data_IF_481306264445
#
_entry.id   IF_481306264445
#
_cell.length_a   1.000
_cell.length_b   1.000
_cell.length_c   1.000
_cell.angle_alpha   90.00
_cell.angle_beta   90.00
_cell.angle_gamma   90.00
#
_symmetry.space_group_name_H-M   'P 1'
#
loop_
_entity.id
_entity.type
_entity.pdbx_description
1 polymer ?
#
# COMPACT_ATOMS: atom_id res chain seq x y z
N UNK A 1 -28.10 -27.03 54.72
CA UNK A 1 -26.78 -27.48 54.46
C UNK A 1 -27.61 -27.86 52.47
N UNK A 2 -27.18 -26.80 51.86
CA UNK A 2 -27.70 -26.85 50.48
C UNK A 2 -26.70 -25.81 49.79
N UNK A 3 -26.38 -27.34 48.56
CA UNK A 3 -25.04 -27.35 47.75
C UNK A 3 -25.85 -26.17 46.56
N UNK A 4 -25.19 -24.92 46.35
CA UNK A 4 -25.25 -24.14 45.37
C UNK A 4 -24.25 -24.55 44.45
N UNK A 5 -24.89 -24.81 43.46
CA UNK A 5 -23.96 -25.16 41.52
C UNK A 5 -24.10 -23.88 40.96
N UNK A 6 -23.09 -23.02 40.67
CA UNK A 6 -22.98 -21.87 40.19
C UNK A 6 -22.39 -22.48 38.23
N UNK A 7 -23.18 -22.43 37.64
CA UNK A 7 -23.01 -22.77 36.35
C UNK A 7 -22.51 -20.97 35.79
N UNK A 8 -21.25 -21.19 35.18
CA UNK A 8 -20.59 -20.16 34.39
C UNK A 8 -21.08 -20.08 33.24
N UNK A 9 -21.95 -19.65 32.90
CA UNK A 9 -22.28 -19.22 31.36
C UNK A 9 -21.12 -18.68 30.70
N UNK A 10 -19.93 -19.00 30.27
CA UNK A 10 -19.18 -18.08 29.13
C UNK A 10 -19.80 -17.61 27.89
N UNK A 11 -20.61 -16.55 27.70
CA UNK A 11 -20.87 -15.71 26.65
C UNK A 11 -19.78 -15.54 25.57
N UNK A 12 -19.73 -16.62 24.48
CA UNK A 12 -18.39 -16.05 23.46
C UNK A 12 -19.70 -14.97 22.50
N UNK A 13 -19.12 -13.63 22.52
CA UNK A 13 -19.50 -12.80 21.77
C UNK A 13 -18.25 -12.49 20.82
N UNK A 14 -18.76 -13.52 19.78
CA UNK A 14 -17.92 -13.32 18.26
C UNK A 14 -18.96 -12.04 17.90
N UNK A 15 -17.55 -10.85 17.66
CA UNK A 15 -17.91 -9.73 16.80
C UNK A 15 -18.02 -10.15 15.48
N UNK A 16 -18.66 -10.67 14.78
CA UNK A 16 -19.12 -10.73 13.55
C UNK A 16 -19.15 -9.25 13.04
N UNK A 17 -18.09 -8.75 12.38
CA UNK A 17 -18.37 -7.62 11.19
C UNK A 17 -18.52 -7.71 10.70
N UNK A 18 -19.96 -7.44 10.15
CA UNK A 18 -20.82 -7.60 9.19
C UNK A 18 -20.11 -6.34 8.23
N UNK A 19 -19.22 -6.70 7.25
CA UNK A 19 -19.39 -6.25 5.84
C UNK A 19 -20.87 -5.93 5.27
N UNK A 20 -21.61 -5.04 4.92
CA UNK A 20 -22.49 -5.08 4.42
C UNK A 20 -21.90 -4.89 2.71
N UNK A 21 -21.62 -6.49 2.10
CA UNK A 21 -21.94 -6.26 0.54
C UNK A 21 -22.57 -7.44 0.66
N UNK A 22 -23.99 -7.75 0.66
CA UNK A 22 -24.43 -8.45 0.12
C UNK A 22 -24.94 -8.28 -1.56
N UNK A 23 -23.86 -8.91 -1.81
CA UNK A 23 -24.06 -9.13 -3.50
C UNK A 23 -23.31 -10.51 -3.74
N UNK A 24 -24.36 -11.66 -4.48
CA UNK A 24 -23.98 -12.66 -5.08
C UNK A 24 -22.99 -13.70 -4.81
N UNK A 25 -22.87 -13.73 -3.96
CA UNK A 25 -21.82 -15.24 -4.03
C UNK A 25 -22.19 -16.47 -4.88
N UNK A 26 -21.40 -16.35 -5.94
CA UNK A 26 -21.91 -17.63 -7.51
C UNK A 26 -22.31 -18.92 -6.59
N UNK A 27 -23.30 -19.66 -6.65
CA UNK A 27 -23.83 -20.61 -6.27
C UNK A 27 -23.16 -22.08 -6.06
N UNK A 28 -21.75 -21.81 -6.71
CA UNK A 28 -20.63 -22.70 -6.84
C UNK A 28 -19.17 -22.00 -6.26
N UNK A 29 -19.62 -21.11 -5.16
CA UNK A 29 -18.32 -20.79 -4.68
C UNK A 29 -17.65 -21.19 -3.73
N UNK A 30 -18.04 -22.73 -3.21
CA UNK A 30 -16.93 -22.92 -2.21
C UNK A 30 -15.85 -23.53 -2.97
N UNK A 31 -14.50 -22.79 -2.03
CA UNK A 31 -13.43 -22.99 -2.41
C UNK A 31 -12.97 -24.46 -1.76
N UNK A 32 -12.44 -25.57 -2.24
CA UNK A 32 -12.18 -26.43 -1.70
C UNK A 32 -10.73 -26.42 -1.28
N UNK A 33 -10.39 -26.10 -0.06
CA UNK A 33 -8.90 -25.56 0.54
C UNK A 33 -7.81 -26.68 0.54
N UNK A 34 -6.76 -26.59 -0.09
CA UNK A 34 -5.93 -27.89 0.11
C UNK A 34 -4.60 -27.90 0.76
N UNK A 35 -5.11 -27.16 1.70
CA UNK A 35 -4.37 -26.53 3.21
C UNK A 35 -5.22 -26.69 4.78
N UNK A 36 -5.46 -27.38 5.73
CA UNK A 36 -6.37 -26.82 6.52
C UNK A 36 -6.87 -26.25 7.33
N UNK A 37 -5.96 -25.00 7.46
CA UNK A 37 -5.91 -23.65 8.14
C UNK A 37 -5.66 -22.83 7.06
N UNK A 38 -5.93 -22.86 5.41
CA UNK A 38 -6.06 -21.98 4.57
C UNK A 38 -7.49 -21.25 4.53
N UNK A 39 -7.13 -20.29 4.31
CA UNK A 39 -8.12 -18.98 3.94
C UNK A 39 -8.40 -18.94 2.22
N UNK A 40 -10.01 -18.31 2.20
CA UNK A 40 -10.10 -18.23 1.03
C UNK A 40 -10.40 -16.69 0.88
N UNK A 41 -10.67 -16.53 -0.47
CA UNK A 41 -11.06 -15.21 -1.17
C UNK A 41 -11.58 -15.11 -2.24
N UNK A 42 -12.28 -14.02 -2.84
CA UNK A 42 -12.53 -13.86 -4.25
C UNK A 42 -12.57 -12.73 -4.28
N UNK A 43 -11.35 -12.37 -5.52
CA UNK A 43 -11.05 -11.25 -6.33
C UNK A 43 -12.23 -11.46 -7.57
N UNK A 44 -12.59 -10.08 -7.63
CA UNK A 44 -12.87 -9.67 -9.04
C UNK A 44 -12.34 -9.20 -10.24
N UNK A 45 -11.96 -9.12 -11.36
CA UNK A 45 -11.66 -8.13 -12.24
C UNK A 45 -10.81 -9.25 -13.20
N UNK A 46 -10.84 -10.50 -13.33
CA UNK A 46 -9.94 -11.57 -14.05
C UNK A 46 -9.80 -10.99 -15.49
N UNK A 47 -11.25 -10.46 -16.15
CA UNK A 47 -11.28 -10.22 -17.51
C UNK A 47 -11.51 -8.75 -17.78
N UNK A 48 -12.60 -7.89 -17.13
CA UNK A 48 -12.67 -7.01 -16.52
C UNK A 48 -12.61 -6.13 -15.13
N UNK A 49 -11.21 -5.56 -15.10
CA UNK A 49 -10.82 -4.71 -14.12
C UNK A 49 -12.30 -3.65 -13.37
N UNK A 50 -12.95 -3.21 -14.11
CA UNK A 50 -14.03 -2.44 -14.03
C UNK A 50 -14.97 -2.78 -13.17
N UNK A 51 -15.32 -4.43 -13.47
CA UNK A 51 -16.35 -4.88 -12.90
C UNK A 51 -16.24 -5.78 -11.59
N UNK A 52 -16.30 -4.72 -10.35
CA UNK A 52 -15.98 -5.33 -9.02
C UNK A 52 -14.96 -4.88 -8.17
N UNK A 53 -14.87 -5.73 -7.41
CA UNK A 53 -13.52 -5.32 -6.11
C UNK A 53 -12.37 -6.77 -7.00
N UNK A 54 -11.16 -5.67 -6.95
CA UNK A 54 -9.87 -6.29 -7.44
C UNK A 54 -8.61 -6.40 -6.54
N UNK A 55 -9.16 -5.81 -5.58
CA UNK A 55 -7.74 -5.98 -4.38
C UNK A 55 -8.02 -6.77 -3.21
N UNK A 56 -6.56 -7.29 -3.22
CA UNK A 56 -6.72 -8.66 -1.81
C UNK A 56 -5.82 -7.69 -0.57
N UNK A 57 -5.78 -7.77 0.73
CA UNK A 57 -5.47 -6.98 1.53
C UNK A 57 -5.06 -8.30 2.33
N UNK A 58 -3.81 -8.79 3.05
CA UNK A 58 -3.54 -9.99 3.88
C UNK A 58 -3.65 -9.38 5.37
N UNK A 59 -4.90 -10.12 6.32
CA UNK A 59 -4.92 -9.72 7.53
C UNK A 59 -4.33 -9.07 8.32
N UNK A 60 -4.15 -8.38 8.73
CA UNK A 60 -3.32 -7.25 9.55
C UNK A 60 -1.94 -6.69 8.68
N UNK A 61 -2.38 -6.50 7.72
CA UNK A 61 -1.47 -6.00 6.61
C UNK A 61 -2.06 -4.39 5.87
N UNK A 62 -1.38 -2.88 5.51
CA UNK A 62 -1.67 -1.85 4.81
C UNK A 62 -0.95 -2.52 3.21
N UNK A 63 -0.23 -3.03 3.35
CA UNK A 63 -0.19 -3.67 2.04
C UNK A 63 -1.19 -4.75 1.14
N UNK A 64 -1.47 -4.19 -0.22
CA UNK A 64 -2.27 -4.60 -0.69
C UNK A 64 -1.63 -5.40 -1.87
N UNK A 65 -2.09 -6.75 -3.00
CA UNK A 65 -2.43 -6.60 -4.48
C UNK A 65 -3.17 -6.59 -5.17
N UNK A 66 -3.21 -6.36 -6.12
CA UNK A 66 -4.93 -6.52 -7.10
C UNK A 66 -5.13 -7.25 -8.29
N UNK A 67 -5.32 -7.44 -8.81
CA UNK A 67 -6.11 -8.46 -9.63
C UNK A 67 -6.46 -7.57 -10.84
N UNK A 68 -6.05 -7.44 -12.36
CA UNK A 68 -6.30 -6.76 -13.13
C UNK A 68 -5.83 -7.53 -14.83
N UNK A 69 -6.79 -7.76 -15.64
CA UNK A 69 -6.86 -8.89 -16.75
C UNK A 69 -5.47 -9.70 -17.09
N UNK A 70 -6.18 -10.44 -15.93
CA UNK A 70 -5.60 -11.82 -15.86
C UNK A 70 -4.04 -12.07 -14.78
N UNK A 71 -3.76 -10.75 -13.97
CA UNK A 71 -2.55 -10.66 -13.65
C UNK A 71 -2.79 -10.21 -12.10
N UNK A 72 -1.99 -10.47 -11.64
CA UNK A 72 -1.80 -9.96 -10.02
C UNK A 72 -1.16 -9.17 -10.27
N UNK A 73 -0.91 -8.13 -9.31
CA UNK A 73 0.22 -6.81 -9.51
C UNK A 73 0.44 -6.47 -7.84
N UNK A 74 1.67 -6.52 -7.51
CA UNK A 74 1.88 -5.77 -6.35
C UNK A 74 3.11 -4.74 -6.16
N UNK A 75 2.34 -3.65 -5.34
CA UNK A 75 3.89 -2.35 -5.47
C UNK A 75 4.59 -2.94 -4.52
N UNK A 76 4.47 -3.59 -3.11
CA UNK A 76 5.09 -3.99 -2.40
C UNK A 76 5.38 -5.84 -1.89
N UNK A 77 4.11 -6.25 -2.91
CA UNK A 77 4.25 -7.43 -3.08
C UNK A 77 5.30 -8.14 -4.25
N UNK A 78 5.69 -9.43 -3.75
CA UNK A 78 6.81 -9.78 -4.76
C UNK A 78 6.06 -11.29 -4.70
N UNK A 79 6.27 -11.62 -6.14
CA UNK A 79 5.28 -12.96 -6.57
C UNK A 79 6.37 -14.62 -7.01
N UNK A 80 6.50 -15.36 -6.47
CA UNK A 80 7.40 -16.47 -7.10
C UNK A 80 6.27 -17.63 -7.49
N UNK A 81 6.54 -18.12 -8.50
CA UNK A 81 5.13 -19.06 -9.09
C UNK A 81 6.24 -20.54 -7.90
N UNK A 82 5.59 -21.74 -7.72
CA UNK A 82 5.90 -23.01 -7.03
C UNK A 82 5.42 -23.70 -8.23
N UNK A 83 6.02 -25.16 -7.98
CA UNK A 83 5.51 -25.81 -8.95
C UNK A 83 4.78 -27.15 -8.60
N UNK A 84 4.45 -26.10 -7.29
CA UNK A 84 2.79 -26.98 -6.36
C UNK A 84 1.71 -26.83 -7.20
N UNK A 85 0.70 -27.41 -7.44
CA UNK A 85 -0.49 -27.17 -7.34
C UNK A 85 -1.72 -27.12 -5.96
N UNK A 86 -0.77 -27.58 -5.12
CA UNK A 86 -1.64 -27.84 -3.53
C UNK A 86 -0.62 -27.22 -2.53
N UNK A 87 -1.50 -26.27 -1.21
CA UNK A 87 -0.64 -25.07 -0.60
C UNK A 87 0.72 -26.08 0.69
N UNK A 88 -0.41 -27.64 0.80
CA UNK A 88 0.03 -28.36 1.87
C UNK A 88 1.73 -29.28 1.07
N UNK A 89 1.60 -28.89 0.14
CA UNK A 89 2.67 -29.40 -0.85
C UNK A 89 4.06 -28.48 -1.05
N UNK A 90 3.68 -27.26 -0.39
CA UNK A 90 4.83 -26.22 -0.33
C UNK A 90 5.52 -26.08 0.59
N UNK A 91 6.94 -26.09 0.17
CA UNK A 91 7.76 -26.00 1.10
C UNK A 91 8.16 -24.99 1.81
N UNK A 92 9.37 -24.46 2.54
CA UNK A 92 9.58 -22.65 3.16
C UNK A 92 9.62 -22.09 1.55
N UNK A 93 9.31 -20.98 1.85
CA UNK A 93 9.90 -19.90 0.79
C UNK A 93 11.10 -19.78 0.49
N UNK A 94 11.66 -20.05 -0.70
CA UNK A 94 13.10 -19.50 -0.65
C UNK A 94 13.26 -17.90 -0.71
N UNK A 95 14.48 -18.01 -0.06
CA UNK A 95 15.32 -16.83 0.21
C UNK A 95 16.23 -16.08 -1.36
N UNK A 96 16.34 -16.80 -1.99
CA UNK A 96 16.84 -16.63 -3.35
C UNK A 96 15.50 -17.07 -4.36
N UNK A 97 15.69 -16.12 -5.83
CA UNK A 97 14.70 -16.43 -6.44
C UNK A 97 14.09 -15.31 -7.35
N UNK A 98 13.84 -16.05 -8.84
CA UNK A 98 13.11 -14.55 -9.38
C UNK A 98 11.94 -14.02 -9.34
N UNK A 99 11.98 -13.23 -7.95
CA UNK A 99 10.63 -12.52 -7.54
C UNK A 99 10.02 -11.41 -8.49
N UNK A 100 9.39 -11.54 -8.75
CA UNK A 100 8.18 -10.42 -9.96
C UNK A 100 7.27 -9.83 -8.98
N UNK A 101 7.26 -8.39 -9.29
CA UNK A 101 6.00 -7.94 -8.79
C UNK A 101 4.40 -7.86 -9.51
N UNK A 102 4.56 -9.01 -10.44
CA UNK A 102 3.30 -9.84 -11.43
C UNK A 102 3.39 -10.48 -11.13
N UNK A 103 2.79 -11.60 -11.22
CA UNK A 103 2.10 -13.31 -11.40
C UNK A 103 1.08 -13.76 -12.19
N UNK A 104 0.95 -13.84 -13.50
CA UNK A 104 0.00 -14.84 -14.35
C UNK A 104 -0.91 -15.13 -13.41
N UNK A 105 -2.25 -14.95 -13.81
CA UNK A 105 -3.35 -15.80 -12.98
C UNK A 105 -3.67 -17.38 -13.41
N UNK A 106 -2.81 -17.99 -13.15
CA UNK A 106 -3.52 -19.32 -13.63
C UNK A 106 -4.28 -20.44 -12.65
N UNK A 107 -5.45 -20.78 -13.23
CA UNK A 107 -6.33 -22.13 -12.18
C UNK A 107 -5.00 -22.52 -11.51
N UNK A 108 -5.15 -23.50 -10.46
CA UNK A 108 -4.64 -24.82 -9.85
C UNK A 108 -2.84 -24.25 -9.31
N UNK A 109 -2.39 -23.16 -9.95
CA UNK A 109 -1.10 -22.80 -9.83
C UNK A 109 -0.92 -22.66 -8.09
N UNK A 110 0.33 -22.99 -7.60
CA UNK A 110 0.29 -22.15 -6.20
C UNK A 110 1.76 -20.87 -6.59
N UNK A 111 1.61 -20.34 -5.70
CA UNK A 111 2.66 -19.09 -6.01
C UNK A 111 3.22 -18.92 -4.02
N UNK A 112 4.59 -18.55 -4.30
CA UNK A 112 5.18 -17.87 -3.07
C UNK A 112 4.78 -15.98 -3.07
N UNK A 113 3.99 -15.86 -2.07
CA UNK A 113 3.84 -14.49 -2.35
C UNK A 113 5.09 -13.65 -1.10
N UNK A 114 5.88 -12.71 -1.03
CA UNK A 114 6.46 -11.68 -0.08
C UNK A 114 5.83 -10.47 0.22
N UNK A 115 5.74 -10.10 1.08
CA UNK A 115 5.37 -8.83 0.94
C UNK A 115 5.75 -7.73 2.73
N UNK A 116 6.18 -6.70 2.63
CA UNK A 116 6.71 -6.13 3.73
C UNK A 116 7.06 -4.61 3.31
N UNK A 117 7.52 -3.95 4.60
CA UNK A 117 8.09 -2.77 4.83
C UNK A 117 9.65 -2.73 5.26
N UNK A 118 10.25 -1.53 5.68
CA UNK A 118 11.23 -1.60 6.43
C UNK A 118 12.26 -2.75 5.89
N UNK A 119 12.26 -3.51 4.62
CA UNK A 119 13.10 -4.71 4.63
C UNK A 119 12.51 -6.18 5.23
N UNK A 120 11.97 -6.03 6.07
CA UNK A 120 11.12 -6.84 6.64
C UNK A 120 10.33 -7.25 5.52
N UNK A 121 10.12 -8.66 5.43
CA UNK A 121 9.22 -9.76 4.22
C UNK A 121 8.73 -10.40 4.91
N UNK A 122 7.63 -10.75 5.33
CA UNK A 122 6.34 -12.04 5.46
C UNK A 122 5.75 -12.52 4.57
N UNK A 123 5.81 -13.79 4.51
CA UNK A 123 5.40 -14.57 3.29
C UNK A 123 4.31 -15.32 3.31
N UNK A 124 3.67 -15.67 2.68
CA UNK A 124 2.40 -15.48 1.84
C UNK A 124 2.00 -17.38 1.12
N UNK A 125 1.68 -18.31 1.39
CA UNK A 125 1.37 -19.40 0.42
C UNK A 125 0.00 -18.60 -0.15
N UNK A 126 -0.31 -18.59 -1.64
CA UNK A 126 -1.48 -18.73 -2.26
C UNK A 126 -1.58 -19.56 -3.53
N UNK A 127 -2.71 -19.70 -3.77
CA UNK A 127 -3.02 -20.44 -4.39
C UNK A 127 -4.63 -20.03 -5.46
N UNK A 128 -3.96 -19.95 -7.01
CA UNK A 128 -5.86 -20.17 -7.62
C UNK A 128 -6.51 -21.09 -7.66
N UNK A 129 -7.49 -21.44 -6.86
CA UNK A 129 -8.10 -22.57 -6.62
C UNK A 129 -9.07 -22.42 -7.76
N UNK A 130 -9.93 -21.33 -7.98
CA UNK A 130 -10.46 -21.63 -9.57
C UNK A 130 -10.71 -20.43 -10.30
N UNK A 131 -11.11 -20.48 -11.56
CA UNK A 131 -11.48 -18.80 -12.60
C UNK A 131 -12.84 -19.07 -12.78
N UNK A 132 -13.56 -18.22 -12.54
CA UNK A 132 -14.68 -18.54 -13.35
C UNK A 132 -15.44 -17.10 -13.50
N UNK A 133 -15.50 -16.75 -14.99
CA UNK A 133 -15.76 -15.63 -15.86
C UNK A 133 -14.69 -14.66 -15.34
N UNK A 134 -15.37 -13.35 -14.91
CA UNK A 134 -14.24 -12.27 -13.87
C UNK A 134 -13.98 -12.03 -12.51
N UNK A 135 -14.30 -13.52 -12.03
CA UNK A 135 -14.14 -14.22 -10.55
C UNK A 135 -12.77 -14.83 -10.17
N UNK A 136 -12.38 -14.80 -9.35
CA UNK A 136 -10.88 -15.95 -9.02
C UNK A 136 -11.17 -15.85 -7.72
N UNK A 137 -11.19 -17.48 -7.32
CA UNK A 137 -10.99 -17.92 -6.18
C UNK A 137 -9.17 -17.86 -5.80
N UNK A 138 -9.26 -17.49 -4.69
CA UNK A 138 -7.99 -17.57 -3.93
C UNK A 138 -7.89 -18.40 -2.64
N UNK A 139 -7.07 -19.36 -2.30
CA UNK A 139 -6.63 -20.35 -1.14
C UNK A 139 -5.09 -19.76 -0.63
N UNK A 140 -4.99 -19.17 0.47
CA UNK A 140 -3.95 -18.64 1.13
C UNK A 140 -3.43 -19.08 2.34
N UNK A 141 -1.92 -19.03 2.57
CA UNK A 141 -1.96 -19.33 4.22
C UNK A 141 -0.67 -18.38 4.10
N UNK A 142 -1.38 -17.20 5.59
CA UNK A 142 -0.17 -16.45 6.05
C UNK A 142 0.90 -17.43 7.25
N UNK A 143 2.33 -17.02 6.70
CA UNK A 143 3.15 -18.04 7.53
C UNK A 143 3.68 -16.98 7.97
N UNK A 144 4.47 -17.74 9.72
CA UNK A 144 5.90 -17.21 10.28
C UNK A 144 6.68 -17.00 9.58
N UNK A 145 6.96 -17.34 8.83
CA UNK A 145 8.47 -17.31 7.82
C UNK A 145 8.53 -15.51 7.53
N UNK A 146 9.60 -15.09 8.07
CA UNK A 146 10.29 -13.58 7.93
C UNK A 146 11.33 -13.59 7.43
N UNK A 147 11.60 -12.56 6.99
CA UNK A 147 13.52 -12.57 6.24
C UNK A 147 13.40 -10.81 5.85
N UNK A 148 14.80 -10.69 6.24
CA UNK A 148 14.90 -9.23 6.19
C UNK A 148 16.21 -8.78 5.07
N UNK A 149 15.58 -8.32 4.37
CA UNK A 149 16.62 -7.62 3.16
C UNK A 149 17.47 -6.77 3.09
N UNK A 150 18.89 -6.38 2.38
CA UNK A 150 19.34 -6.01 2.44
C UNK A 150 19.05 -4.28 2.50
N UNK A 151 20.11 -3.49 3.56
CA UNK A 151 20.20 -2.25 3.48
C UNK A 151 20.95 -1.48 2.30
N UNK A 152 19.90 -1.44 1.02
CA UNK A 152 20.83 -0.76 0.07
C UNK A 152 19.79 0.34 -0.70
N UNK A 153 20.28 1.41 -0.80
CA UNK A 153 20.02 2.69 -1.71
C UNK A 153 18.51 2.38 -2.84
N UNK A 154 17.50 2.54 -2.59
CA UNK A 154 16.76 2.56 -3.81
C UNK A 154 16.91 2.08 -5.49
N UNK A 155 17.87 2.90 -5.76
CA UNK A 155 18.41 3.18 -7.03
C UNK A 155 19.25 1.60 -7.73
N UNK A 156 19.68 1.38 -6.23
CA UNK A 156 20.44 -0.24 -6.42
C UNK A 156 19.62 -0.85 -6.41
N UNK A 157 19.03 -1.35 -5.59
CA UNK A 157 17.89 -2.50 -5.67
C UNK A 157 17.24 -2.39 -7.01
N UNK A 158 16.77 -1.31 -7.74
CA UNK A 158 16.07 -1.27 -8.79
C UNK A 158 17.20 -1.47 -10.15
N UNK A 159 18.38 -1.60 -9.92
CA UNK A 159 19.67 -1.83 -10.76
C UNK A 159 19.82 -3.30 -10.82
N UNK A 160 19.65 -3.76 -9.81
CA UNK A 160 19.87 -5.17 -9.13
C UNK A 160 19.12 -6.38 -9.65
N UNK A 161 17.91 -6.26 -8.67
CA UNK A 161 16.70 -6.95 -8.66
C UNK A 161 16.05 -7.04 -8.98
N UNK A 162 15.39 -5.26 -9.98
CA UNK A 162 14.29 -4.88 -10.19
C UNK A 162 14.23 -3.82 -11.50
N UNK A 163 14.79 -4.49 -11.81
CA UNK A 163 14.92 -3.53 -13.70
C UNK A 163 13.41 -3.10 -13.85
N UNK A 164 12.12 -3.62 -13.33
CA UNK A 164 10.74 -2.45 -13.98
C UNK A 164 10.24 -2.09 -12.28
N UNK A 165 11.13 -1.66 -11.61
CA UNK A 165 10.52 -1.27 -10.51
C UNK A 165 10.57 0.21 -10.99
N UNK A 166 9.11 0.99 -9.84
CA UNK A 166 8.92 1.73 -10.32
C UNK A 166 8.82 3.18 -9.29
N UNK A 167 9.64 2.92 -8.05
CA UNK A 167 10.05 3.19 -6.74
C UNK A 167 11.41 4.03 -6.67
N UNK A 168 12.05 4.71 -7.49
CA UNK A 168 13.03 5.04 -7.39
C UNK A 168 13.32 6.71 -6.46
N UNK A 169 12.17 7.29 -6.46
CA UNK A 169 12.03 8.40 -5.49
C UNK A 169 12.35 7.84 -3.77
N UNK A 170 12.22 6.14 -3.94
CA UNK A 170 12.80 6.12 -2.53
C UNK A 170 13.46 6.16 -1.95
N UNK A 171 14.46 6.66 -0.78
CA UNK A 171 15.49 6.79 -0.68
C UNK A 171 15.87 5.06 0.44
N UNK A 172 16.95 4.64 0.38
CA UNK A 172 17.11 3.39 1.23
C UNK A 172 16.71 3.62 2.67
N UNK A 173 15.98 3.16 3.17
CA UNK A 173 15.27 3.07 4.48
C UNK A 173 16.15 2.71 5.96
N UNK A 174 16.39 3.76 6.54
CA UNK A 174 16.78 4.20 7.43
C UNK A 174 16.19 4.41 9.13
N UNK A 175 15.76 2.67 9.55
CA UNK A 175 15.30 3.42 11.15
C UNK A 175 15.56 4.49 11.91
N UNK A 176 16.93 5.05 11.83
CA UNK A 176 16.86 6.54 12.40
C UNK A 176 16.35 8.00 12.22
N UNK A 177 15.74 7.72 10.63
CA UNK A 177 15.19 8.35 9.84
C UNK A 177 13.56 8.76 10.47
N UNK A 178 13.29 7.46 11.07
CA UNK A 178 11.84 7.98 11.66
C UNK A 178 11.08 6.59 10.75
N UNK A 179 9.61 6.43 10.90
CA UNK A 179 8.94 5.34 10.81
C UNK A 179 8.26 5.41 9.57
N UNK A 180 8.47 4.60 8.60
CA UNK A 180 8.12 4.56 7.18
C UNK A 180 6.77 3.90 6.90
N UNK A 181 6.03 5.35 6.05
CA UNK A 181 4.62 4.34 5.38
C UNK A 181 4.37 4.95 4.15
N UNK A 182 3.60 4.11 3.33
CA UNK A 182 3.46 4.41 2.11
C UNK A 182 1.67 4.96 2.02
N UNK A 183 1.52 5.73 1.25
CA UNK A 183 -0.05 5.93 0.95
C UNK A 183 -0.20 5.76 -0.50
N UNK A 184 -1.30 4.87 -0.46
CA UNK A 184 -2.21 4.59 -2.07
C UNK A 184 -3.25 5.38 -2.20
N UNK A 185 -3.56 5.37 -3.46
CA UNK A 185 -5.15 5.36 -4.01
C UNK A 185 -5.42 4.26 -5.25
N UNK A 186 -6.67 4.24 -4.99
CA UNK A 186 -7.23 3.67 -6.47
C UNK A 186 -7.77 4.72 -7.81
N UNK A 187 -7.00 4.67 -8.72
CA UNK A 187 -7.28 5.78 -9.71
C UNK A 187 -6.89 5.12 -11.06
N UNK A 188 -7.90 5.00 -12.19
CA UNK A 188 -7.65 4.76 -13.79
C UNK A 188 -7.55 2.86 -13.40
N UNK A 189 -8.08 2.67 -12.73
CA UNK A 189 -8.00 1.01 -12.56
C UNK A 189 -6.61 0.32 -11.94
N UNK A 190 -6.19 1.03 -11.08
CA UNK A 190 -4.79 0.97 -10.96
C UNK A 190 -4.54 1.44 -9.57
N UNK A 191 -4.01 0.76 -8.82
CA UNK A 191 -3.36 0.90 -7.13
C UNK A 191 -1.82 1.55 -7.24
N UNK A 192 -2.27 2.65 -6.91
CA UNK A 192 -0.71 3.51 -6.89
C UNK A 192 -0.19 4.01 -5.84
N UNK A 193 0.91 4.40 -5.51
CA UNK A 193 1.25 4.78 -4.30
C UNK A 193 1.40 6.27 -4.81
N UNK A 194 0.62 7.07 -3.94
CA UNK A 194 0.49 8.67 -4.04
C UNK A 194 1.73 9.40 -3.63
N UNK A 195 2.12 8.78 -2.27
CA UNK A 195 3.11 9.56 -1.44
C UNK A 195 3.98 8.47 -0.74
N UNK A 196 5.26 8.68 0.11
CA UNK A 196 5.61 7.81 0.91
C UNK A 196 6.11 9.27 2.34
N UNK A 197 6.13 8.72 3.47
CA UNK A 197 6.33 9.03 4.39
C UNK A 197 7.00 8.64 5.28
N UNK A 198 8.11 9.41 6.24
CA UNK A 198 8.89 8.92 7.44
C UNK A 198 9.00 9.78 8.26
N UNK A 199 8.12 9.30 9.19
CA UNK A 199 7.51 10.18 10.39
C UNK A 199 8.54 9.81 11.20
N UNK A 200 9.60 11.35 12.05
CA UNK A 200 10.32 10.90 12.91
C UNK A 200 9.04 11.35 14.37
N UNK A 201 9.46 10.61 15.40
CA UNK A 201 8.30 10.58 16.62
C UNK A 201 9.08 11.59 17.25
N UNK A 202 9.71 12.15 17.48
CA UNK A 202 10.95 12.67 18.41
C UNK A 202 10.59 14.08 18.00
N UNK A 203 10.97 14.57 16.49
CA UNK A 203 10.64 15.82 15.72
C UNK A 203 9.16 16.24 15.55
N UNK A 204 8.22 15.05 16.07
CA UNK A 204 7.01 15.30 15.25
C UNK A 204 6.73 15.80 14.05
N UNK A 205 7.57 15.48 12.77
CA UNK A 205 7.93 15.83 11.43
C UNK A 205 8.02 14.35 10.81
N UNK A 206 8.17 14.52 9.38
CA UNK A 206 8.72 13.85 8.39
C UNK A 206 10.23 13.86 8.01
N UNK A 207 11.24 13.14 8.64
CA UNK A 207 12.46 13.38 8.27
C UNK A 207 12.69 13.51 6.32
N UNK A 208 11.49 13.00 5.55
CA UNK A 208 11.27 12.92 4.16
C UNK A 208 10.18 12.35 4.08
N UNK A 209 9.96 12.92 2.17
CA UNK A 209 8.28 12.44 1.56
C UNK A 209 8.65 12.06 0.48
N UNK A 210 8.45 10.55 -0.33
CA UNK A 210 8.80 10.80 -1.79
C UNK A 210 7.52 10.07 -2.65
N UNK A 211 7.48 10.78 -3.54
CA UNK A 211 6.54 10.59 -4.69
C UNK A 211 7.17 10.50 -6.07
N UNK A 212 6.34 10.00 -7.04
CA UNK A 212 6.43 10.49 -8.71
C UNK A 212 5.60 11.18 -9.24
N UNK A 213 5.97 11.80 -10.35
CA UNK A 213 4.84 12.09 -11.24
C UNK A 213 5.32 10.92 -12.90
N UNK A 214 4.34 10.63 -13.18
CA UNK A 214 4.05 9.93 -14.62
C UNK A 214 3.03 10.32 -15.29
N UNK A 215 2.62 9.94 -16.29
CA UNK A 215 1.24 10.27 -17.03
C UNK A 215 -0.05 10.12 -16.65
N UNK A 216 0.02 9.25 -15.38
CA UNK A 216 -1.45 9.40 -14.54
C UNK A 216 -1.02 10.31 -13.10
N UNK A 217 -0.14 10.08 -12.86
CA UNK A 217 -0.02 10.87 -11.51
C UNK A 217 0.08 12.34 -11.67
N UNK A 218 0.71 12.62 -12.92
CA UNK A 218 0.72 14.64 -13.45
C UNK A 218 -0.72 15.08 -14.08
N UNK A 219 -1.44 14.30 -14.14
CA UNK A 219 -2.87 14.73 -14.38
C UNK A 219 -3.42 16.23 -13.66
N UNK A 220 -4.23 16.77 -14.37
CA UNK A 220 -4.54 18.20 -13.24
C UNK A 220 -6.29 18.09 -13.59
N UNK A 221 -7.06 16.95 -12.62
CA UNK A 221 -8.02 16.76 -12.87
C UNK A 221 -9.42 17.44 -11.34
N UNK A 222 -8.25 17.86 -10.31
CA UNK A 222 -9.45 18.41 -9.31
C UNK A 222 -8.32 19.56 -8.64
N UNK A 223 -9.20 20.16 -7.97
CA UNK A 223 -8.62 21.35 -6.99
C UNK A 223 -8.08 20.88 -5.86
N UNK A 224 -7.44 21.65 -5.15
CA UNK A 224 -7.36 21.76 -3.89
C UNK A 224 -8.59 21.20 -2.91
N UNK A 225 -7.98 20.17 -1.87
CA UNK A 225 -9.46 19.80 -1.44
C UNK A 225 -9.37 20.62 0.23
N UNK A 226 -7.97 21.24 0.76
CA UNK A 226 -8.19 21.47 1.91
C UNK A 226 -8.39 20.56 3.11
N UNK A 227 -8.29 19.26 3.14
CA UNK A 227 -8.59 18.16 3.70
C UNK A 227 -7.67 17.59 4.82
N UNK A 228 -7.25 18.68 6.14
CA UNK A 228 -6.18 18.75 6.89
C UNK A 228 -6.67 17.96 8.25
N UNK A 229 -6.18 16.94 8.01
CA UNK A 229 -6.16 15.45 8.98
C UNK A 229 -5.14 15.33 9.73
N UNK A 230 -5.13 13.62 11.19
CA UNK A 230 -3.79 13.24 11.05
C UNK A 230 -3.82 12.29 10.33
N UNK A 231 -2.88 11.83 10.03
CA UNK A 231 -2.39 10.37 9.28
C UNK A 231 -2.69 9.14 9.87
N UNK A 232 -3.88 8.49 9.21
CA UNK A 232 -4.38 7.29 10.49
C UNK A 232 -3.45 6.03 10.31
N UNK A 233 -2.22 6.14 8.87
CA UNK A 233 -1.70 5.22 8.88
C UNK A 233 -0.44 5.43 9.87
N UNK A 234 -0.50 6.40 10.99
CA UNK A 234 0.23 6.40 12.11
C UNK A 234 -0.89 6.55 13.46
N UNK A 235 -0.13 5.52 14.67
CA UNK A 235 -1.63 5.66 15.71
C UNK A 235 -1.08 7.28 16.72
N UNK A 236 -2.14 8.08 16.77
CA UNK A 236 -1.75 8.96 17.22
C UNK A 236 -1.18 9.54 18.55
N UNK A 237 -1.75 8.36 19.50
CA UNK A 237 -0.86 9.06 20.65
C UNK A 237 0.60 8.18 21.24
N UNK A 238 0.80 6.96 20.10
CA UNK A 238 1.84 6.67 20.52
C UNK A 238 3.10 7.49 19.90
N UNK A 239 2.72 7.77 18.59
CA UNK A 239 3.25 8.38 17.37
C UNK A 239 3.64 9.83 17.61
N UNK A 240 3.44 10.44 18.74
CA UNK A 240 3.24 12.09 19.06
C UNK A 240 2.75 12.77 17.91
N UNK A 241 1.26 12.63 17.77
CA UNK A 241 0.22 12.59 16.65
C UNK A 241 -0.09 14.33 16.83
N UNK A 242 -0.09 15.07 15.49
CA UNK A 242 -0.15 16.60 15.50
C UNK A 242 -1.82 16.97 14.62
N UNK A 243 -2.49 18.37 15.12
CA UNK A 243 -3.66 18.32 14.96
C UNK A 243 -3.49 19.59 14.50
N UNK A 244 -4.94 20.25 13.99
CA UNK A 244 -4.66 21.46 13.62
C UNK A 244 -4.51 23.25 14.88
N UNK A 245 -5.05 22.08 16.23
CA UNK A 245 -4.64 23.16 17.45
C UNK A 245 -3.00 23.23 17.73
N UNK A 246 -2.14 22.13 17.00
CA UNK A 246 -0.98 22.37 17.28
C UNK A 246 -0.13 23.54 16.36
N UNK A 247 -0.85 23.91 15.35
CA UNK A 247 -0.57 24.68 13.80
C UNK A 247 -1.41 26.37 14.07
N UNK A 248 -1.85 26.21 15.32
CA UNK A 248 -2.68 27.57 15.39
C UNK A 248 -1.96 28.94 16.30
N UNK A 249 -1.76 29.82 15.45
CA UNK A 249 -0.82 31.07 16.21
C UNK A 249 0.76 30.73 16.95
N UNK A 250 1.29 29.61 16.26
CA UNK A 250 2.38 29.01 16.29
C UNK A 250 3.71 29.95 15.68
N UNK A 251 3.23 30.51 14.25
CA UNK A 251 4.05 31.94 14.02
C UNK A 251 4.45 31.30 12.84
N UNK A 252 4.27 30.06 12.22
CA UNK A 252 4.43 28.99 11.01
C UNK A 252 3.55 29.32 10.04
N UNK A 253 4.00 28.74 9.09
CA UNK A 253 2.78 28.37 8.15
C UNK A 253 2.97 26.79 7.97
N UNK A 254 1.79 26.07 7.41
CA UNK A 254 1.60 24.83 7.22
C UNK A 254 2.25 24.54 6.10
N UNK A 255 3.65 24.53 6.03
CA UNK A 255 4.43 23.90 4.58
C UNK A 255 4.04 22.57 4.43
N UNK A 256 3.52 22.46 2.72
CA UNK A 256 3.57 21.08 2.59
C UNK A 256 5.06 20.53 2.16
N UNK A 257 5.19 19.31 2.39
CA UNK A 257 6.14 18.54 1.82
C UNK A 257 6.39 18.36 0.18
N UNK A 258 5.32 17.57 0.16
CA UNK A 258 5.05 17.25 -1.07
C UNK A 258 3.75 18.09 -1.42
N UNK A 259 3.85 19.07 -2.29
CA UNK A 259 2.56 20.24 -2.29
C UNK A 259 1.50 19.53 -2.98
N UNK A 260 0.14 20.08 -2.06
CA UNK A 260 -0.91 19.76 -2.75
C UNK A 260 -0.83 19.73 -4.16
N UNK A 261 -0.43 20.68 -5.05
CA UNK A 261 -0.77 20.73 -6.56
C UNK A 261 0.12 19.95 -7.24
N UNK A 262 0.92 19.13 -6.62
CA UNK A 262 1.81 18.10 -7.13
C UNK A 262 0.77 17.14 -7.12
N UNK A 263 -0.10 16.59 -6.45
CA UNK A 263 -1.14 15.06 -6.45
C UNK A 263 -2.47 15.96 -6.58
N UNK A 264 -2.64 16.57 -8.16
CA UNK A 264 -4.35 17.11 -8.04
C UNK A 264 -4.71 15.95 -9.15
N UNK A 265 -4.17 14.58 -9.62
CA UNK A 265 -5.00 13.73 -10.40
C UNK A 265 -5.93 13.13 -10.39
N UNK A 266 -6.17 12.85 -8.86
CA UNK A 266 -7.52 12.38 -8.03
C UNK A 266 -7.63 13.33 -6.41
N UNK A 267 -9.27 13.06 -6.11
CA UNK A 267 -9.01 13.44 -5.15
C UNK A 267 -8.78 13.12 -3.64
N UNK A 268 -8.57 11.90 -3.62
CA UNK A 268 -7.93 11.35 -2.70
C UNK A 268 -6.13 11.22 -2.65
N UNK A 269 -5.59 11.47 -3.94
CA UNK A 269 -4.90 11.85 -3.66
C UNK A 269 -4.65 13.01 -3.08
N UNK A 270 -4.86 14.36 -3.41
CA UNK A 270 -4.96 15.58 -3.36
C UNK A 270 -5.44 15.91 -1.13
N UNK A 271 -6.20 14.93 -1.06
CA UNK A 271 -6.43 14.96 0.52
C UNK A 271 -5.31 14.19 1.14
N UNK A 272 -4.49 13.21 0.74
CA UNK A 272 -3.51 12.49 1.27
C UNK A 272 -2.49 14.41 1.35
N UNK A 273 -2.45 14.52 1.00
CA UNK A 273 -1.33 15.68 0.77
C UNK A 273 -1.50 16.50 1.99
N UNK A 274 -2.88 16.64 2.38
CA UNK A 274 -3.36 17.48 3.70
C UNK A 274 -2.87 16.92 5.30
N UNK A 275 -2.24 15.51 4.92
CA UNK A 275 -1.74 14.78 6.31
C UNK A 275 -0.89 15.88 6.75
N UNK A 276 -1.25 15.47 8.08
CA UNK A 276 0.17 16.38 9.05
C UNK A 276 1.50 15.51 8.92
N UNK A 277 1.06 14.47 8.29
CA UNK A 277 2.97 13.87 8.26
C UNK A 277 3.60 14.49 6.46
N UNK A 278 3.22 14.76 5.83
CA UNK A 278 3.30 15.52 4.72
C UNK A 278 3.46 17.15 5.57
N UNK A 279 2.89 17.55 6.53
CA UNK A 279 3.72 19.39 6.83
C UNK A 279 4.29 19.53 7.75
N UNK A 280 5.21 20.50 7.34
CA UNK A 280 6.42 21.34 7.84
C UNK A 280 5.76 22.04 8.51
N UNK A 281 6.42 22.64 9.72
CA UNK A 281 6.23 24.22 10.26
C UNK A 281 7.07 24.89 9.15
N UNK A 282 6.44 26.27 8.69
CA UNK A 282 7.49 26.77 7.65
C UNK A 282 7.70 28.89 7.70
N UNK A 283 8.61 28.77 8.25
CA UNK A 283 8.66 30.50 7.92
C UNK A 283 8.15 30.89 6.97
N UNK A 284 6.83 31.85 7.08
CA UNK A 284 6.02 32.29 5.66
C UNK A 284 7.08 32.92 4.77
N UNK A 285 8.23 33.33 4.64
CA UNK A 285 8.68 34.05 3.65
C UNK A 285 9.73 33.18 3.23
N UNK A 286 10.06 31.87 3.42
CA UNK A 286 10.49 30.17 2.69
C UNK A 286 9.26 30.04 2.30
N UNK A 287 8.32 29.34 3.08
CA UNK A 287 7.15 28.47 2.87
C UNK A 287 6.59 29.12 1.20
N UNK A 288 6.44 30.97 1.24
CA UNK A 288 5.74 31.56 0.23
C UNK A 288 6.74 32.23 -0.80
N UNK A 289 7.69 32.23 -0.65
CA UNK A 289 8.73 32.69 -1.84
C UNK A 289 9.64 31.60 -1.98
N UNK A 290 10.48 30.90 -1.32
CA UNK A 290 11.72 30.02 -1.83
C UNK A 290 11.39 28.42 -2.08
N UNK A 291 10.05 28.37 -1.36
CA UNK A 291 9.77 26.90 -1.22
C UNK A 291 8.90 26.62 -2.27
N UNK A 292 7.78 27.41 -2.77
CA UNK A 292 7.09 27.88 -4.30
C UNK A 292 7.76 28.01 -4.93
N UNK A 293 9.22 28.75 -5.22
CA UNK A 293 9.87 28.20 -6.40
C UNK A 293 10.21 26.76 -7.17
N UNK A 294 10.50 26.62 -5.91
CA UNK A 294 11.20 24.58 -6.00
C UNK A 294 9.83 23.73 -6.34
N UNK A 295 8.67 24.15 -5.88
CA UNK A 295 7.24 23.20 -6.13
C UNK A 295 7.18 23.60 -7.44
N UNK A 296 6.92 24.70 -8.15
CA UNK A 296 6.82 25.35 -9.53
C UNK A 296 8.00 24.78 -10.51
N UNK A 297 9.23 24.27 -9.80
CA UNK A 297 10.19 23.81 -10.92
C UNK A 297 9.88 22.70 -11.37
N UNK A 298 9.94 21.96 -9.60
CA UNK A 298 9.34 20.59 -9.94
C UNK A 298 8.30 20.33 -10.76
N UNK A 299 6.89 20.94 -10.54
CA UNK A 299 5.52 20.68 -11.37
C UNK A 299 5.85 20.90 -12.66
N UNK A 300 6.88 21.77 -13.22
CA UNK A 300 7.04 22.24 -14.41
C UNK A 300 7.50 20.52 -14.97
N UNK A 301 8.79 19.90 -14.40
CA UNK A 301 9.14 18.78 -14.62
C UNK A 301 8.03 17.54 -15.15
N UNK A 302 7.06 17.40 -13.60
CA UNK A 302 6.19 16.82 -13.50
C UNK A 302 5.32 16.57 -14.69
N UNK A 303 5.18 17.93 -15.00
CA UNK A 303 3.66 18.06 -15.87
C UNK A 303 4.17 17.44 -17.48
N UNK A 304 5.52 17.54 -17.82
CA UNK A 304 6.83 17.26 -18.80
C UNK A 304 6.21 15.90 -18.82
N UNK A 305 5.59 15.02 -18.25
CA UNK A 305 5.40 13.31 -18.73
C UNK A 305 4.29 13.08 -19.53
N UNK A 306 3.34 14.27 -19.37
CA UNK A 306 2.26 14.20 -20.47
C UNK A 306 2.23 14.96 -21.75
N UNK A 307 3.21 13.51 -22.66
CA UNK A 307 3.99 14.12 -23.91
C UNK A 307 4.80 14.93 -24.39
N UNK A 308 5.61 15.51 -22.71
CA UNK A 308 6.94 15.91 -22.59
C UNK A 308 8.28 15.00 -22.97
N UNK A 309 9.16 15.86 -22.15
CA UNK A 309 10.35 15.14 -22.23
C UNK A 309 10.56 13.86 -21.09
N UNK A 310 10.06 13.73 -20.26
CA UNK A 310 10.41 12.87 -18.92
C UNK A 310 9.36 11.56 -19.20
N UNK A 311 9.47 10.74 -19.06
CA UNK A 311 8.58 9.41 -18.72
C UNK A 311 8.37 9.40 -16.87
N UNK A 312 9.31 9.58 -16.58
CA UNK A 312 8.83 9.71 -14.75
C UNK A 312 9.79 11.33 -14.70
N UNK A 313 9.18 11.55 -13.49
CA UNK A 313 9.86 12.52 -12.82
C UNK A 313 10.05 11.88 -11.01
N UNK A 314 10.58 11.89 -10.29
CA UNK A 314 11.64 11.09 -8.93
C UNK A 314 11.55 12.29 -8.31
N UNK A 315 10.91 12.53 -6.73
CA UNK A 315 11.00 13.48 -6.15
C UNK A 315 11.10 12.61 -4.74
N UNK A 316 12.18 13.29 -3.84
CA UNK A 316 12.23 13.05 -2.49
C UNK A 316 12.49 14.13 -1.50
#
# INVERSE_FOLDING_TARGET
>A
MKLFNKLFFVSLFAWTLIACNTDIIPDNGYIETTQSDASTFVMQGYEDSKKGFNVFNPEGSSLPFYLKEKTFYGSRFYFLEDGNTRLDGMAEAPEQGTWSHTAEVIEGKCYWARYGEYRVYNYMKLRVAYIDGNNVGIEYVLTDQTSVGPNINANEAYLIDFPSVLNLEMPAINEADGIYREHYVNYADQYIMNLATSWNTELRHSSWVAFHFDKLTSQDNVKRTDAWDWDSAYDFDTMGGVEEANHKSDGFDKGHICASEDRVYCKEANEQTFLYTNISPQIASFNQKYWVGLEQLVQKWGRSTIGGTYDKVYVT
#
